data_IF_136165039280
#
_entry.id   IF_136165039280
#
_cell.length_a   1.000
_cell.length_b   1.000
_cell.length_c   1.000
_cell.angle_alpha   90.00
_cell.angle_beta   90.00
_cell.angle_gamma   90.00
#
_symmetry.space_group_name_H-M   'P 1'
#
loop_
_entity.id
_entity.type
_entity.pdbx_description
1 polymer ?
#
# COMPACT_ATOMS: atom_id res chain seq x y z
N UNK A 1 10.12 -13.33 -5.94
CA UNK A 1 9.35 -12.24 -6.52
C UNK A 1 8.13 -12.36 -6.02
N UNK A 2 7.75 -12.18 -4.46
CA UNK A 2 6.23 -11.88 -3.89
C UNK A 2 5.65 -10.37 -4.85
N UNK A 3 5.31 -10.72 -6.37
CA UNK A 3 4.67 -9.73 -6.99
C UNK A 3 3.54 -9.04 -6.24
N UNK A 4 3.64 -7.57 -5.95
CA UNK A 4 2.63 -6.93 -5.22
C UNK A 4 0.95 -7.19 -5.63
N UNK A 5 0.13 -7.81 -4.68
CA UNK A 5 -1.29 -8.25 -5.69
C UNK A 5 -2.23 -6.87 -6.06
N UNK A 6 -2.78 -7.17 -7.90
CA UNK A 6 -2.99 -5.91 -8.48
C UNK A 6 -4.02 -5.25 -7.47
N UNK A 7 -4.85 -5.69 -6.87
CA UNK A 7 -5.64 -5.30 -5.95
C UNK A 7 -4.76 -3.46 -5.00
N UNK A 8 -3.58 -4.23 -4.67
CA UNK A 8 -2.22 -3.44 -3.54
C UNK A 8 -2.54 -2.44 -4.45
N UNK A 9 -1.59 -2.45 -5.62
CA UNK A 9 -1.24 -1.88 -6.40
C UNK A 9 -2.36 -0.59 -6.96
N UNK A 10 -3.84 -1.09 -6.96
CA UNK A 10 -4.79 0.02 -7.15
C UNK A 10 -5.21 0.70 -6.37
N UNK A 11 -5.21 -0.10 -4.90
CA UNK A 11 -6.03 0.92 -3.91
C UNK A 11 -4.14 2.26 -3.86
N UNK A 12 -3.27 1.61 -3.86
CA UNK A 12 -1.87 2.37 -3.83
C UNK A 12 -2.41 3.50 -4.76
N UNK A 13 -2.48 3.68 -6.37
CA UNK A 13 -2.49 4.52 -7.22
C UNK A 13 -3.68 5.41 -6.60
N UNK A 14 -5.37 5.11 -6.24
CA UNK A 14 -6.44 5.59 -5.79
C UNK A 14 -5.70 6.75 -4.62
N UNK A 15 -4.84 5.87 -3.83
CA UNK A 15 -4.49 7.23 -2.82
C UNK A 15 -3.52 7.96 -3.49
N UNK A 16 -2.85 7.47 -4.57
CA UNK A 16 -1.74 9.04 -4.85
C UNK A 16 -2.83 9.60 -5.69
N UNK A 17 -3.29 9.68 -5.91
CA UNK A 17 -4.54 10.63 -7.45
C UNK A 17 -5.61 11.14 -6.33
N UNK A 18 -5.63 10.79 -5.16
CA UNK A 18 -6.54 11.57 -3.87
C UNK A 18 -5.34 12.58 -3.46
N UNK A 19 -4.11 12.59 -3.45
CA UNK A 19 -3.25 13.07 -2.66
C UNK A 19 -2.64 13.01 -1.72
N UNK A 20 -3.11 11.74 -1.34
CA UNK A 20 -1.91 11.49 -0.02
C UNK A 20 -1.00 11.32 0.03
N UNK A 21 -0.41 11.29 1.19
CA UNK A 21 1.42 11.17 0.87
C UNK A 21 1.84 9.39 0.83
N UNK A 22 2.13 9.23 -0.25
CA UNK A 22 2.23 8.35 -0.20
C UNK A 22 4.36 8.05 0.51
N UNK A 23 4.98 8.77 0.65
CA UNK A 23 6.30 8.61 1.71
C UNK A 23 5.68 8.47 2.86
N UNK A 24 4.65 9.12 3.52
CA UNK A 24 4.04 8.25 4.86
C UNK A 24 3.30 7.49 4.68
N UNK A 25 3.54 6.08 5.13
CA UNK A 25 2.78 4.68 5.51
C UNK A 25 1.62 4.90 6.90
N UNK A 26 1.66 5.73 7.19
CA UNK A 26 0.41 6.13 8.23
C UNK A 26 -0.62 6.69 7.23
N UNK A 27 0.00 8.14 6.25
CA UNK A 27 -1.55 8.30 5.67
C UNK A 27 -1.99 7.77 4.59
N UNK A 28 -1.39 6.83 4.29
CA UNK A 28 -2.10 5.77 3.61
C UNK A 28 -3.16 4.61 3.76
N UNK A 29 -2.45 4.06 5.25
CA UNK A 29 -2.93 3.43 6.30
C UNK A 29 -4.74 3.66 6.53
N UNK A 30 -4.35 5.31 6.87
CA UNK A 30 -5.39 6.06 7.45
C UNK A 30 -6.97 5.71 6.09
N UNK A 31 -6.08 6.37 5.26
CA UNK A 31 -6.71 6.40 3.93
C UNK A 31 -7.40 5.05 3.74
N UNK A 32 -7.11 4.24 3.74
CA UNK A 32 -7.71 2.64 3.43
C UNK A 32 -8.25 2.25 4.78
N UNK A 33 -8.06 2.92 5.99
CA UNK A 33 -8.57 2.37 6.86
C UNK A 33 -10.36 3.65 6.65
N UNK A 34 -10.21 4.33 6.51
CA UNK A 34 -11.61 4.84 6.10
C UNK A 34 -12.09 5.04 5.06
N UNK A 35 -11.58 3.92 4.36
CA UNK A 35 -12.49 3.19 3.25
C UNK A 35 -12.79 2.20 3.33
N UNK A 36 -12.40 1.35 4.58
CA UNK A 36 -13.23 -0.06 5.35
C UNK A 36 -12.45 -0.85 4.87
N UNK A 37 -10.86 -0.45 4.43
CA UNK A 37 -10.35 -1.64 3.36
C UNK A 37 -9.07 -2.26 4.04
N UNK A 38 -9.78 -3.10 5.47
CA UNK A 38 -8.66 -4.04 6.39
C UNK A 38 -7.90 -4.86 5.65
N UNK A 39 -8.55 -5.34 5.27
CA UNK A 39 -8.07 -6.88 4.49
C UNK A 39 -6.62 -6.63 3.68
N UNK A 40 -6.42 -4.91 3.34
CA UNK A 40 -5.74 -4.32 2.44
C UNK A 40 -4.19 -4.01 2.76
N UNK A 41 -5.15 -3.08 4.15
CA UNK A 41 -4.05 -2.69 5.48
C UNK A 41 -3.14 -3.99 5.84
N UNK A 42 -3.82 -5.47 6.59
CA UNK A 42 -3.50 -6.46 6.35
C UNK A 42 -1.92 -6.56 5.83
N UNK A 43 -1.81 -6.62 4.21
CA UNK A 43 -1.13 -7.21 3.64
C UNK A 43 0.13 -5.98 3.84
N UNK A 44 0.33 -5.13 4.63
CA UNK A 44 1.72 -4.44 4.47
C UNK A 44 2.33 -4.77 6.31
N UNK A 45 1.54 -6.30 7.02
CA UNK A 45 1.80 -6.53 8.58
C UNK A 45 2.82 -7.80 7.97
N UNK A 46 3.18 -8.11 8.90
CA UNK A 46 4.44 -9.48 8.89
C UNK A 46 3.85 -10.50 9.24
N UNK A 47 3.89 -12.16 8.30
CA UNK A 47 3.19 -12.75 9.11
C UNK A 47 3.05 -13.02 10.22
N UNK A 48 1.72 -13.33 11.13
CA UNK A 48 1.49 -14.19 12.19
C UNK A 48 1.54 -12.91 13.19
N UNK A 49 2.37 -11.39 13.46
CA UNK A 49 2.52 -10.31 14.02
C UNK A 49 1.54 -9.18 13.62
N UNK A 50 1.80 -7.78 14.35
CA UNK A 50 1.29 -6.46 14.78
C UNK A 50 2.40 -5.45 14.08
N UNK A 51 3.34 -6.49 13.47
CA UNK A 51 4.80 -5.41 13.26
C UNK A 51 4.28 -5.25 11.64
N UNK A 52 4.09 -3.69 11.05
CA UNK A 52 4.32 -3.23 10.14
C UNK A 52 5.64 -3.13 9.35
N UNK A 53 5.62 -3.81 7.71
CA UNK A 53 6.71 -4.18 7.05
C UNK A 53 7.06 -3.15 6.16
N UNK A 54 7.81 -2.17 7.06
CA UNK A 54 7.59 -1.04 6.22
C UNK A 54 8.63 -1.27 4.41
N UNK A 55 9.40 -2.28 4.44
CA UNK A 55 10.18 -2.92 2.84
C UNK A 55 8.79 -3.18 2.24
N UNK A 56 7.91 -3.69 3.00
CA UNK A 56 7.13 -4.29 1.56
C UNK A 56 6.24 -3.31 1.46
N UNK A 57 5.85 -2.52 2.21
CA UNK A 57 4.76 -1.16 1.57
C UNK A 57 5.89 0.08 0.75
N UNK A 58 7.54 -0.14 0.59
CA UNK A 58 8.41 0.57 0.27
C UNK A 58 8.10 0.02 -1.28
N UNK A 59 8.19 -1.56 -1.31
CA UNK A 59 8.18 -2.02 -2.54
C UNK A 59 7.26 -1.98 -3.43
N UNK A 60 6.16 -2.29 -2.74
CA UNK A 60 4.65 -1.96 -3.45
C UNK A 60 4.42 -0.84 -3.64
N UNK A 61 4.64 0.89 -2.92
CA UNK A 61 4.83 2.01 -3.66
C UNK A 61 5.58 2.13 -4.74
N UNK A 62 6.90 1.64 -5.00
CA UNK A 62 7.69 1.45 -5.86
C UNK A 62 7.17 0.82 -7.17
N UNK A 63 6.79 -0.75 -6.62
CA UNK A 63 6.09 -1.28 -8.06
C UNK A 63 4.67 -0.36 -8.66
N UNK A 64 3.89 -0.02 -7.64
CA UNK A 64 2.84 0.87 -8.09
C UNK A 64 3.35 2.11 -9.06
N UNK A 65 4.74 2.88 -8.93
CA UNK A 65 5.42 4.13 -9.84
C UNK A 65 5.72 3.63 -11.14
N UNK A 66 6.25 2.65 -11.29
CA UNK A 66 6.74 1.36 -12.31
C UNK A 66 5.82 1.36 -13.31
N UNK A 67 4.54 0.85 -12.76
CA UNK A 67 3.11 0.53 -13.44
C UNK A 67 2.61 1.65 -14.08
N UNK A 68 2.81 2.84 -13.77
CA UNK A 68 2.08 4.28 -14.19
C UNK A 68 3.39 4.52 -15.23
N UNK A 69 4.20 4.62 -15.36
CA UNK A 69 5.51 4.69 -16.33
C UNK A 69 5.53 3.70 -17.67
N UNK A 70 4.54 3.06 -17.98
CA UNK A 70 4.37 2.19 -18.98
C UNK A 70 3.21 2.75 -19.69
#
# INVERSE_FOLDING_TARGET
>A
MNTTPKEIIQKLSNAEQEGIDMASPKAVVNHMLVQGEKQSILYFYKPNTLEFDFDKYNNAVAEMRRHKQK
#
